data_IF_050783334048
#
_entry.id   IF_050783334048
#
_cell.length_a   1.000
_cell.length_b   1.000
_cell.length_c   1.000
_cell.angle_alpha   90.00
_cell.angle_beta   90.00
_cell.angle_gamma   90.00
#
_symmetry.space_group_name_H-M   'P 1'
#
loop_
_entity.id
_entity.type
_entity.pdbx_description
1 polymer ?
#
# COMPACT_ATOMS: atom_id res chain seq x y z
N UNK A 1 17.64 3.34 8.37
CA UNK A 1 19.41 2.78 8.59
C UNK A 1 19.42 2.64 9.83
N UNK A 2 20.79 2.11 10.04
CA UNK A 2 21.12 2.97 11.44
C UNK A 2 22.55 3.27 10.96
N UNK A 3 23.73 4.50 11.50
CA UNK A 3 24.79 4.68 11.03
C UNK A 3 25.74 3.99 10.47
N UNK A 4 26.00 2.87 11.10
CA UNK A 4 26.83 1.58 10.24
C UNK A 4 26.48 1.68 8.46
N UNK A 5 25.55 1.27 8.91
CA UNK A 5 24.86 1.13 7.40
C UNK A 5 24.71 2.19 6.42
N UNK A 6 24.56 3.08 6.69
CA UNK A 6 24.62 4.43 5.99
C UNK A 6 26.56 4.66 5.59
N UNK A 7 27.32 4.81 6.31
CA UNK A 7 28.46 4.81 6.30
C UNK A 7 29.15 3.38 5.18
N UNK A 8 28.59 2.67 5.12
CA UNK A 8 28.95 1.33 4.30
C UNK A 8 28.27 1.92 2.81
N UNK A 9 27.56 2.13 2.45
CA UNK A 9 26.92 2.77 1.28
C UNK A 9 27.54 3.79 0.84
N UNK A 10 28.27 4.70 1.65
CA UNK A 10 28.09 5.99 1.13
C UNK A 10 30.41 5.58 0.84
N UNK A 11 30.72 4.34 1.61
CA UNK A 11 32.01 4.18 1.28
C UNK A 11 32.10 3.59 0.02
N UNK A 12 31.08 2.58 -0.14
CA UNK A 12 30.60 2.37 -1.39
C UNK A 12 30.74 2.98 -2.61
N UNK A 13 30.27 4.35 -2.69
CA UNK A 13 30.01 5.12 -3.68
C UNK A 13 31.45 5.82 -4.07
N UNK A 14 32.16 6.07 -2.83
CA UNK A 14 33.16 6.89 -2.71
C UNK A 14 34.45 5.79 -2.90
N UNK A 15 34.36 4.19 -3.25
CA UNK A 15 35.33 3.27 -3.57
C UNK A 15 34.92 3.15 -5.01
N UNK A 16 33.29 3.16 -5.62
CA UNK A 16 33.31 3.02 -6.89
C UNK A 16 33.74 3.79 -7.65
N UNK A 17 33.55 5.49 -7.15
CA UNK A 17 33.58 6.27 -8.27
C UNK A 17 35.05 7.85 -7.61
N UNK A 18 35.94 7.46 -8.22
CA UNK A 18 37.37 8.23 -7.96
C UNK A 18 37.28 9.92 -7.81
N UNK A 19 36.36 10.85 -8.40
CA UNK A 19 35.63 11.78 -8.39
C UNK A 19 34.40 11.92 -7.33
N UNK A 20 33.60 11.16 -6.48
CA UNK A 20 32.70 11.66 -5.27
C UNK A 20 33.52 12.33 -4.26
N UNK A 21 32.65 13.29 -4.08
CA UNK A 21 32.95 14.29 -2.81
C UNK A 21 32.71 13.70 -1.61
N UNK A 22 34.08 13.91 -1.34
CA UNK A 22 33.56 13.13 0.15
C UNK A 22 34.28 14.50 1.32
N UNK A 23 33.66 16.04 1.13
CA UNK A 23 33.14 17.11 1.92
C UNK A 23 32.33 16.40 3.45
N UNK A 24 32.66 16.58 4.40
CA UNK A 24 32.09 16.48 5.56
C UNK A 24 30.40 17.05 5.21
N UNK A 25 30.24 18.24 4.87
CA UNK A 25 28.85 18.97 4.74
C UNK A 25 28.18 18.05 3.69
N UNK A 26 28.65 16.91 2.61
CA UNK A 26 28.20 16.57 1.67
C UNK A 26 27.53 15.59 1.89
N UNK A 27 28.49 14.45 3.05
CA UNK A 27 28.26 13.20 3.85
C UNK A 27 27.34 13.44 4.89
N UNK A 28 27.60 14.39 5.30
CA UNK A 28 26.33 14.96 6.62
C UNK A 28 24.94 14.88 5.65
N UNK A 29 25.02 15.43 4.46
CA UNK A 29 23.40 15.52 3.65
C UNK A 29 23.06 14.26 2.96
N UNK A 30 23.96 13.35 2.73
CA UNK A 30 24.18 12.14 2.61
C UNK A 30 23.48 11.00 3.46
N UNK A 31 24.14 11.26 4.42
CA UNK A 31 23.06 10.50 5.96
C UNK A 31 22.16 10.73 6.46
N UNK A 32 21.87 12.28 6.30
CA UNK A 32 20.52 12.36 6.89
C UNK A 32 19.15 12.30 5.78
N UNK A 33 19.66 12.14 4.80
CA UNK A 33 18.89 11.59 3.40
C UNK A 33 18.39 9.79 3.64
N UNK A 34 19.67 9.43 3.76
CA UNK A 34 19.80 7.34 3.55
C UNK A 34 19.20 7.43 5.13
N UNK A 35 18.77 8.12 6.21
CA UNK A 35 18.45 7.51 7.52
C UNK A 35 17.03 7.15 7.59
N UNK A 36 15.87 7.38 6.56
CA UNK A 36 14.48 6.52 6.73
C UNK A 36 14.68 5.74 5.26
N UNK A 37 16.25 5.39 5.24
CA UNK A 37 16.29 4.32 4.18
C UNK A 37 16.05 2.89 4.20
N UNK A 38 16.28 1.75 3.59
CA UNK A 38 15.56 0.33 3.74
C UNK A 38 16.87 -0.12 3.18
N UNK A 39 18.36 -0.36 4.19
CA UNK A 39 19.34 -0.87 3.43
C UNK A 39 19.53 -1.64 2.38
N UNK A 40 18.85 -2.74 2.84
CA UNK A 40 19.40 -3.57 1.56
C UNK A 40 18.66 -3.52 0.14
N UNK A 41 17.89 -3.20 0.15
CA UNK A 41 17.06 -2.51 -1.13
C UNK A 41 17.78 -1.74 -1.98
N UNK A 42 17.99 -0.27 -1.11
CA UNK A 42 19.21 0.65 -1.51
C UNK A 42 20.58 -0.22 -1.73
N UNK A 43 21.47 -0.58 -0.87
CA UNK A 43 22.34 -1.55 -1.17
C UNK A 43 22.12 -2.04 -2.70
N UNK A 44 21.24 -3.23 -3.27
CA UNK A 44 20.92 -3.84 -4.56
C UNK A 44 20.42 -2.65 -5.46
N UNK A 45 20.05 -1.57 -5.40
CA UNK A 45 19.86 -0.53 -6.13
C UNK A 45 21.43 0.36 -6.42
N UNK A 46 22.37 0.00 -5.67
CA UNK A 46 23.33 1.06 -5.38
C UNK A 46 24.25 -0.08 -6.20
N UNK A 47 24.41 -1.39 -6.25
CA UNK A 47 25.01 -2.20 -6.79
C UNK A 47 24.91 -2.41 -8.32
N UNK A 48 23.82 -2.18 -9.21
CA UNK A 48 23.04 -2.37 -9.81
C UNK A 48 23.93 -0.97 -10.30
N UNK A 49 23.52 0.29 -10.13
CA UNK A 49 24.12 1.32 -10.66
C UNK A 49 25.30 1.53 -10.77
N UNK A 50 26.17 1.10 -10.02
CA UNK A 50 27.97 0.60 -10.38
C UNK A 50 28.23 -0.09 -11.39
N UNK A 51 26.94 -1.30 -11.71
CA UNK A 51 27.51 -2.09 -12.80
C UNK A 51 27.38 -1.20 -14.26
N UNK A 52 26.24 -0.70 -14.08
CA UNK A 52 25.45 -0.44 -15.47
C UNK A 52 26.11 1.35 -15.58
N UNK A 53 26.53 2.05 -14.95
CA UNK A 53 26.56 3.58 -14.31
C UNK A 53 27.82 3.94 -14.44
N UNK A 54 28.65 4.96 -15.22
CA UNK A 54 30.00 5.78 -15.27
C UNK A 54 29.97 6.89 -14.08
N UNK A 55 28.99 7.16 -14.19
CA UNK A 55 28.79 8.32 -13.31
C UNK A 55 27.80 7.99 -11.88
N UNK A 56 28.60 8.93 -10.57
CA UNK A 56 28.57 8.66 -9.69
C UNK A 56 26.87 8.89 -9.46
N UNK A 57 26.28 7.96 -8.71
CA UNK A 57 24.55 8.40 -8.43
C UNK A 57 23.93 9.70 -7.64
N UNK A 58 23.47 10.02 -7.93
CA UNK A 58 22.51 10.90 -6.70
C UNK A 58 21.76 10.31 -5.59
N UNK A 59 21.91 10.61 -4.59
CA UNK A 59 21.12 9.71 -3.54
C UNK A 59 19.86 9.48 -3.40
N UNK A 60 18.83 10.25 -4.16
CA UNK A 60 17.40 9.96 -4.88
C UNK A 60 17.80 8.80 -5.55
N UNK A 61 18.40 8.28 -6.43
CA UNK A 61 18.57 7.72 -7.76
C UNK A 61 18.69 5.78 -6.48
N UNK A 62 19.17 6.11 -5.18
CA UNK A 62 19.53 4.63 -4.72
C UNK A 62 18.88 4.19 -3.14
N UNK A 63 18.14 5.97 -2.89
CA UNK A 63 17.40 5.20 -1.73
C UNK A 63 16.68 4.51 -2.08
N UNK A 64 15.69 3.80 -1.11
CA UNK A 64 14.66 2.81 -1.18
C UNK A 64 13.96 3.28 -0.41
N UNK A 65 13.10 4.07 0.34
CA UNK A 65 12.44 3.45 1.51
C UNK A 65 11.28 2.47 1.56
N UNK A 66 11.16 2.25 2.64
CA UNK A 66 10.77 0.91 3.19
C UNK A 66 9.22 1.09 2.78
N UNK A 67 9.23 0.00 2.19
CA UNK A 67 7.64 -0.10 1.55
C UNK A 67 6.84 -0.94 2.17
N UNK A 68 6.17 0.22 3.16
CA UNK A 68 4.80 -0.38 3.94
C UNK A 68 3.74 -0.69 3.12
N UNK A 69 3.57 -1.24 2.16
CA UNK A 69 2.95 -1.70 1.24
C UNK A 69 1.48 -2.36 2.00
N UNK A 70 1.45 -2.41 3.58
CA UNK A 70 0.64 -2.41 4.29
C UNK A 70 -0.07 -1.12 4.40
N UNK A 71 0.34 -0.56 5.23
CA UNK A 71 -0.14 1.19 5.52
C UNK A 71 -0.52 2.09 4.36
N UNK A 72 0.56 1.80 3.04
CA UNK A 72 0.00 2.95 2.20
C UNK A 72 -1.70 2.28 1.49
N UNK A 73 -1.76 0.49 1.56
CA UNK A 73 -2.73 0.27 0.88
C UNK A 73 -3.70 0.38 2.55
N UNK A 74 -3.27 0.30 3.46
CA UNK A 74 -4.71 0.80 4.42
C UNK A 74 -5.48 2.09 4.51
N UNK A 75 -4.42 3.09 4.14
CA UNK A 75 -4.85 4.80 3.46
C UNK A 75 -5.68 4.73 2.23
N UNK A 76 -5.00 3.37 1.30
CA UNK A 76 -6.17 3.36 0.08
C UNK A 76 -7.46 3.19 0.61
N UNK A 77 -7.44 1.87 1.30
CA UNK A 77 -8.75 1.58 1.27
C UNK A 77 -9.62 2.45 2.21
N UNK A 78 -8.97 3.07 3.46
CA UNK A 78 -9.89 4.36 4.23
C UNK A 78 -10.40 5.49 3.58
N UNK A 79 -9.67 5.68 2.52
CA UNK A 79 -9.55 6.84 1.72
C UNK A 79 -11.41 6.80 0.74
N UNK A 80 -11.04 5.14 0.23
CA UNK A 80 -11.95 4.56 -0.36
C UNK A 80 -13.40 4.50 0.72
N UNK A 81 -13.71 3.93 1.44
CA UNK A 81 -14.74 3.69 1.95
C UNK A 81 -14.92 5.47 2.59
N UNK A 82 -14.25 6.17 3.16
CA UNK A 82 -14.79 8.08 3.55
C UNK A 82 -15.27 8.51 2.14
N UNK A 83 -15.41 8.07 0.84
CA UNK A 83 -15.82 8.23 -0.59
C UNK A 83 -16.98 8.05 -0.64
N UNK A 84 -17.44 6.24 -0.55
CA UNK A 84 -18.09 5.56 -0.30
C UNK A 84 -19.41 6.02 0.37
N UNK A 85 -19.01 6.92 1.44
CA UNK A 85 -20.11 6.54 2.98
C UNK A 85 -20.49 8.22 2.53
N UNK A 86 -19.82 9.17 1.82
CA UNK A 86 -20.02 10.13 1.19
C UNK A 86 -21.11 10.11 0.12
N UNK A 87 -20.77 9.63 -0.27
CA UNK A 87 -21.65 9.24 -1.93
C UNK A 87 -22.73 8.67 -1.58
N UNK A 88 -23.02 7.73 -0.42
CA UNK A 88 -24.07 7.10 -0.53
C UNK A 88 -25.22 7.38 0.04
N UNK A 89 -25.37 8.64 -0.48
CA UNK A 89 -27.05 9.42 -0.93
C UNK A 89 -27.29 8.53 -2.08
N UNK A 90 -27.33 7.15 -1.99
CA UNK A 90 -28.08 6.47 -2.69
C UNK A 90 -29.99 7.33 -2.63
N UNK A 91 -30.20 7.55 -3.22
CA UNK A 91 -32.00 8.11 -2.92
C UNK A 91 -32.63 6.90 -3.85
N UNK A 92 -33.88 6.23 -2.77
CA UNK A 92 -34.37 5.71 -2.87
C UNK A 92 -35.26 5.54 -4.34
N UNK A 93 -35.66 5.10 -5.01
CA UNK A 93 -36.08 4.85 -6.13
C UNK A 93 -37.49 5.76 -6.01
N UNK A 94 -38.34 5.87 -5.46
CA UNK A 94 -38.97 5.99 -4.40
C UNK A 94 -39.11 8.35 -4.41
N UNK A 95 -37.67 8.73 -4.20
CA UNK A 95 -37.18 9.99 -3.92
C UNK A 95 -37.41 10.56 -5.67
N UNK A 96 -37.02 9.66 -6.77
CA UNK A 96 -37.31 10.44 -7.81
C UNK A 96 -38.33 10.79 -8.67
N UNK A 97 -38.79 11.99 -9.30
CA UNK A 97 -39.81 12.05 -9.89
C UNK A 97 -40.17 11.67 -11.05
N UNK A 98 -40.09 10.31 -11.52
CA UNK A 98 -39.77 9.58 -12.92
C UNK A 98 -41.28 9.24 -12.34
N UNK A 99 -41.91 9.12 -13.87
CA UNK A 99 -43.23 8.19 -14.01
C UNK A 99 -43.07 6.59 -14.08
N UNK A 100 -44.30 6.58 -13.21
CA UNK A 100 -45.09 5.13 -12.29
C UNK A 100 -44.61 3.59 -13.49
N UNK A 101 -44.48 4.10 -14.48
CA UNK A 101 -44.65 2.87 -15.35
C UNK A 101 -43.01 2.63 -15.50
N UNK A 102 -42.37 3.72 -15.69
CA UNK A 102 -40.29 3.56 -15.84
C UNK A 102 -40.06 3.06 -14.08
N UNK A 103 -40.37 3.35 -12.93
CA UNK A 103 -40.14 2.78 -11.62
C UNK A 103 -40.06 1.27 -11.78
N UNK A 104 -41.56 0.78 -12.04
CA UNK A 104 -41.92 -0.39 -12.33
C UNK A 104 -40.99 -0.91 -13.11
N UNK A 105 -40.65 -0.99 -14.39
CA UNK A 105 -39.65 -1.74 -15.18
C UNK A 105 -38.70 -1.96 -14.56
N UNK A 106 -37.41 -0.70 -13.73
CA UNK A 106 -36.78 -0.60 -13.02
C UNK A 106 -36.68 -1.90 -11.96
N UNK A 107 -37.41 -1.87 -11.01
CA UNK A 107 -37.75 -2.67 -10.02
C UNK A 107 -37.73 -4.38 -10.99
N UNK A 108 -38.98 -4.17 -11.85
CA UNK A 108 -38.56 -5.99 -12.63
C UNK A 108 -37.33 -5.92 -12.83
N UNK A 109 -36.14 -5.18 -13.88
CA UNK A 109 -35.29 -5.56 -14.61
C UNK A 109 -33.89 -5.67 -13.03
N UNK A 110 -34.56 -5.27 -11.80
CA UNK A 110 -33.86 -5.59 -10.70
C UNK A 110 -33.71 -6.79 -9.97
N UNK A 111 -35.21 -7.35 -10.37
CA UNK A 111 -35.98 -8.77 -9.74
C UNK A 111 -35.27 -10.11 -10.66
N UNK A 112 -35.12 -9.43 -12.44
CA UNK A 112 -34.82 -10.41 -13.33
C UNK A 112 -32.77 -10.43 -13.12
N UNK A 113 -32.24 -9.61 -12.57
CA UNK A 113 -30.70 -10.03 -12.77
C UNK A 113 -30.42 -10.98 -12.02
N UNK A 114 -29.16 -11.76 -13.40
CA UNK A 114 -29.06 -13.49 -12.32
C UNK A 114 -28.34 -13.31 -11.26
N UNK A 115 -27.81 -12.56 -10.65
CA UNK A 115 -27.20 -12.57 -9.52
C UNK A 115 -28.03 -11.26 -8.42
N UNK A 116 -28.68 -12.18 -7.68
CA UNK A 116 -29.53 -11.00 -6.61
C UNK A 116 -28.07 -10.78 -5.94
N UNK A 117 -28.35 -9.22 -5.72
CA UNK A 117 -27.36 -8.29 -4.11
C UNK A 117 -28.09 -8.94 -2.90
N UNK A 118 -27.08 -9.53 -2.48
CA UNK A 118 -27.32 -9.93 -1.17
C UNK A 118 -28.30 -8.98 0.01
N UNK A 119 -29.33 -9.61 0.23
CA UNK A 119 -30.20 -9.12 1.43
C UNK A 119 -29.79 -8.46 2.67
N UNK A 120 -29.61 -7.26 3.08
CA UNK A 120 -29.21 -7.18 4.65
C UNK A 120 -28.99 -7.64 5.24
N UNK A 121 -29.71 -9.15 5.56
CA UNK A 121 -29.77 -10.18 6.36
C UNK A 121 -28.71 -11.23 5.99
N UNK A 122 -28.70 -11.52 4.28
CA UNK A 122 -27.72 -12.59 4.04
C UNK A 122 -26.52 -11.42 4.12
N UNK A 123 -26.26 -10.91 3.73
CA UNK A 123 -24.88 -9.86 3.80
C UNK A 123 -24.64 -9.93 5.45
N UNK A 124 -25.18 -9.66 6.29
CA UNK A 124 -25.19 -10.07 7.72
C UNK A 124 -24.65 -11.55 8.01
N UNK A 125 -24.84 -12.45 8.02
CA UNK A 125 -24.73 -13.75 7.71
C UNK A 125 -23.29 -14.22 7.02
N UNK A 126 -23.15 -13.61 5.94
CA UNK A 126 -21.95 -13.79 5.30
C UNK A 126 -20.36 -12.96 5.99
N UNK A 127 -21.17 -11.60 6.51
CA UNK A 127 -20.01 -10.72 7.36
C UNK A 127 -19.68 -11.91 8.33
N UNK A 128 -21.01 -12.54 8.97
CA UNK A 128 -20.74 -13.29 10.54
C UNK A 128 -20.06 -14.22 10.16
N UNK A 129 -19.89 -14.86 8.91
CA UNK A 129 -18.91 -16.38 8.62
C UNK A 129 -17.84 -16.32 8.24
N UNK A 130 -17.28 -14.60 8.05
CA UNK A 130 -15.73 -14.16 7.34
C UNK A 130 -15.12 -14.27 8.57
N UNK A 131 -16.02 -13.45 9.74
CA UNK A 131 -15.40 -13.01 10.95
C UNK A 131 -14.70 -14.23 11.81
N UNK A 132 -15.76 -15.38 11.66
CA UNK A 132 -15.24 -16.73 12.14
C UNK A 132 -14.05 -17.13 11.51
N UNK A 133 -14.36 -17.38 10.20
CA UNK A 133 -13.32 -18.24 9.54
C UNK A 133 -11.58 -16.84 9.82
N UNK A 134 -11.93 -16.07 10.19
CA UNK A 134 -10.35 -15.27 9.98
C UNK A 134 -10.32 -15.46 11.84
N UNK A 135 -11.27 -15.50 12.54
CA UNK A 135 -10.64 -16.06 14.30
C UNK A 135 -10.09 -17.31 13.95
N UNK A 136 -10.07 -18.26 13.34
CA UNK A 136 -9.89 -19.43 13.29
C UNK A 136 -8.27 -19.48 13.03
N UNK A 137 -8.59 -19.04 11.52
CA UNK A 137 -7.08 -18.75 10.95
C UNK A 137 -5.71 -18.24 11.29
N UNK A 138 -6.79 -17.10 12.45
CA UNK A 138 -6.05 -16.20 13.29
C UNK A 138 -5.15 -17.13 14.48
N UNK A 139 -6.43 -17.83 15.11
CA UNK A 139 -5.88 -19.01 16.49
C UNK A 139 -4.92 -20.11 15.84
N UNK A 140 -5.12 -20.67 14.38
CA UNK A 140 -4.22 -21.61 14.29
C UNK A 140 -2.89 -21.09 13.97
N UNK A 141 -2.74 -20.03 13.07
CA UNK A 141 -1.43 -19.59 13.14
C UNK A 141 -0.89 -19.06 14.59
N UNK A 142 -1.56 -18.75 15.70
CA UNK A 142 -0.79 -18.80 16.96
C UNK A 142 -0.27 -20.16 17.57
N UNK A 143 -0.75 -20.67 17.40
CA UNK A 143 -0.33 -22.61 17.77
C UNK A 143 0.42 -23.00 16.80
N UNK A 144 0.67 -22.60 15.55
CA UNK A 144 1.89 -22.81 14.74
C UNK A 144 3.37 -22.69 15.12
N UNK A 145 3.10 -20.32 15.82
CA UNK A 145 4.33 -19.79 16.81
C UNK A 145 4.41 -20.33 17.59
N UNK A 146 4.09 -21.87 18.57
CA UNK A 146 4.50 -22.02 20.00
C UNK A 146 4.73 -23.47 19.62
N UNK A 147 5.26 -24.28 18.68
CA UNK A 147 5.68 -25.41 18.69
C UNK A 147 7.08 -25.25 17.72
#
# INVERSE_FOLDING_TARGET
>A
MTPDEIQDVIKSVAVAYRNFDTNETHLKLWADMLRNGDYEKTRITLEKHIASNRFPPSVAEILVKPNDSFLQTEKILQERKKKIESNNNCLDIDDFSIPEVIKRAILERNNKKPYKCPTSEEEYARRALIASQKETMTRERMNYDKS
#
